data_IF_196713823609
#
_entry.id   IF_196713823609
#
_cell.length_a   1.000
_cell.length_b   1.000
_cell.length_c   1.000
_cell.angle_alpha   90.00
_cell.angle_beta   90.00
_cell.angle_gamma   90.00
#
_symmetry.space_group_name_H-M   'P 1'
#
loop_
_entity.id
_entity.type
_entity.pdbx_description
1 polymer ?
#
# COMPACT_ATOMS: atom_id res chain seq x y z
N UNK A 1 50.29 3.22 0.76
CA UNK A 1 49.08 2.34 1.46
C UNK A 1 47.78 3.19 1.30
N UNK A 2 47.33 2.88 0.07
CA UNK A 2 45.78 3.82 -0.56
C UNK A 2 44.69 3.61 0.42
N UNK A 3 43.72 3.99 1.29
CA UNK A 3 42.84 4.24 2.13
C UNK A 3 41.83 3.73 1.09
N UNK A 4 41.39 2.60 1.47
CA UNK A 4 40.28 2.10 1.34
C UNK A 4 38.87 3.38 1.35
N UNK A 5 38.55 3.45 0.29
CA UNK A 5 37.10 5.08 0.72
C UNK A 5 36.37 4.22 1.74
N UNK A 6 35.96 5.06 2.75
CA UNK A 6 34.48 5.17 3.72
C UNK A 6 33.23 5.01 3.22
N UNK A 7 32.45 3.75 3.31
CA UNK A 7 31.10 3.97 1.96
C UNK A 7 30.09 5.11 3.04
N UNK A 8 29.72 5.98 1.73
CA UNK A 8 29.09 6.95 2.38
C UNK A 8 28.28 6.77 3.36
N UNK A 9 27.52 7.58 4.34
CA UNK A 9 26.82 7.25 5.29
C UNK A 9 25.47 7.22 4.45
N UNK A 10 24.81 7.63 3.19
CA UNK A 10 23.78 7.26 2.59
C UNK A 10 23.97 5.53 2.10
N UNK A 11 24.74 5.01 1.59
CA UNK A 11 25.08 3.95 1.61
C UNK A 11 25.18 2.73 2.34
N UNK A 12 25.50 3.27 3.72
CA UNK A 12 25.21 2.71 4.54
C UNK A 12 23.86 2.40 5.75
N UNK A 13 23.12 4.06 5.25
CA UNK A 13 21.19 3.93 5.22
C UNK A 13 20.22 3.03 4.74
N UNK A 14 21.11 2.49 2.93
CA UNK A 14 20.37 1.62 2.67
C UNK A 14 20.28 0.40 3.09
N UNK A 15 21.37 -0.17 3.50
CA UNK A 15 21.72 -1.58 3.73
C UNK A 15 20.72 -1.58 5.63
N UNK A 16 20.82 -0.31 6.00
CA UNK A 16 19.95 -0.46 7.29
C UNK A 16 18.20 -0.23 7.27
N UNK A 17 17.68 -0.18 6.35
CA UNK A 17 16.48 0.02 5.67
C UNK A 17 15.41 -0.99 4.44
N UNK A 18 14.52 -1.97 5.29
CA UNK A 18 13.73 -2.62 4.23
C UNK A 18 12.57 -1.91 4.12
N UNK A 19 12.04 -1.61 2.77
CA UNK A 19 10.81 -1.96 2.37
C UNK A 19 10.14 -2.44 1.80
N UNK A 20 8.88 -3.25 2.46
CA UNK A 20 8.22 -3.87 0.95
C UNK A 20 7.16 -3.05 0.65
N UNK A 21 6.78 -3.24 -0.67
CA UNK A 21 5.51 -2.41 -1.54
C UNK A 21 4.92 -3.61 -2.19
N UNK A 22 3.44 -3.41 -1.69
CA UNK A 22 2.82 -4.35 -2.71
C UNK A 22 1.42 -3.86 -2.49
N UNK A 23 0.90 -3.16 -3.79
CA UNK A 23 -0.60 -2.83 -4.36
C UNK A 23 -0.63 -4.11 -5.64
N UNK A 24 -2.42 -4.74 -5.71
CA UNK A 24 -2.82 -5.33 -6.14
C UNK A 24 -4.39 -4.37 -7.30
N UNK A 25 -3.47 -4.20 -8.54
CA UNK A 25 -4.36 -3.39 -9.22
C UNK A 25 -5.91 -4.40 -9.99
N UNK A 26 -6.70 -4.65 -9.59
CA UNK A 26 -7.96 -5.30 -10.50
C UNK A 26 -8.01 -4.94 -12.04
N UNK A 27 -8.43 -5.68 -12.58
CA UNK A 27 -9.10 -5.22 -14.36
C UNK A 27 -10.60 -4.62 -13.30
N UNK A 28 -10.36 -3.21 -14.19
CA UNK A 28 -12.06 -2.65 -13.99
C UNK A 28 -13.09 -3.27 -13.97
N UNK A 29 -13.09 -4.14 -15.19
CA UNK A 29 -14.11 -4.98 -15.64
C UNK A 29 -15.03 -5.75 -14.36
N UNK A 30 -13.94 -5.88 -13.23
CA UNK A 30 -14.17 -6.79 -12.68
C UNK A 30 -14.93 -5.61 -10.83
N UNK A 31 -16.01 -5.65 -10.30
CA UNK A 31 -16.17 -5.16 -8.87
C UNK A 31 -15.21 -5.58 -8.10
N UNK A 32 -13.74 -5.62 -8.07
CA UNK A 32 -13.05 -5.55 -6.92
C UNK A 32 -11.92 -5.14 -6.59
N UNK A 33 -12.06 -4.27 -4.78
CA UNK A 33 -11.37 -3.26 -4.54
C UNK A 33 -9.93 -3.78 -4.92
N UNK A 34 -9.09 -2.77 -4.42
CA UNK A 34 -7.75 -2.20 -4.45
C UNK A 34 -7.38 -2.98 -3.31
N UNK A 35 -6.20 -3.91 -3.38
CA UNK A 35 -5.38 -4.16 -1.96
C UNK A 35 -3.96 -3.47 -2.20
N UNK A 36 -3.81 -2.81 -1.40
CA UNK A 36 -2.50 -2.35 -0.89
C UNK A 36 -1.89 -2.62 0.67
N UNK A 37 -0.48 -3.10 0.29
CA UNK A 37 0.37 -3.71 2.13
C UNK A 37 1.53 -2.60 1.59
N UNK A 38 2.10 -1.91 2.69
CA UNK A 38 3.24 -1.37 2.74
C UNK A 38 3.78 -1.74 4.34
N UNK A 39 5.50 -2.02 4.17
CA UNK A 39 5.72 -2.00 5.29
C UNK A 39 7.79 -1.47 5.23
N UNK A 40 7.93 -0.42 6.17
CA UNK A 40 9.28 0.12 6.50
C UNK A 40 9.58 -0.30 7.80
N UNK A 41 11.06 -0.95 7.00
CA UNK A 41 11.41 -1.71 8.38
C UNK A 41 13.14 -0.72 8.58
N UNK A 42 13.59 -1.18 10.14
CA UNK A 42 14.89 -1.37 10.32
C UNK A 42 15.21 -2.87 10.94
N UNK A 43 16.44 -2.79 11.32
CA UNK A 43 17.08 -4.03 11.56
C UNK A 43 16.02 -4.55 13.57
N UNK A 44 15.66 -3.30 13.76
CA UNK A 44 14.63 -3.26 14.82
C UNK A 44 13.95 -3.32 15.24
N UNK A 45 13.02 -2.31 13.84
CA UNK A 45 11.56 -1.52 14.68
C UNK A 45 11.01 -1.63 13.15
N UNK A 46 9.75 -2.43 12.78
CA UNK A 46 8.96 -1.85 11.69
C UNK A 46 8.09 -0.01 12.11
N UNK A 47 9.33 0.47 11.38
CA UNK A 47 8.49 2.35 11.52
C UNK A 47 7.24 2.33 11.00
N UNK A 48 6.87 1.78 10.13
CA UNK A 48 5.80 2.09 9.51
C UNK A 48 4.90 0.56 8.97
N UNK A 49 3.59 0.01 8.60
CA UNK A 49 3.32 -1.09 8.43
C UNK A 49 1.92 -0.23 7.75
N UNK A 50 1.78 -0.33 7.02
CA UNK A 50 0.16 -0.13 6.12
C UNK A 50 -0.44 -1.38 6.01
N UNK A 51 -1.66 -1.34 5.87
CA UNK A 51 -2.60 -2.47 5.17
C UNK A 51 -4.18 -1.72 4.82
N UNK A 52 -4.71 -1.94 3.99
CA UNK A 52 -5.66 -1.81 3.09
C UNK A 52 -6.38 -2.81 2.22
N UNK A 53 -7.92 -2.87 1.96
CA UNK A 53 -8.60 -3.45 1.23
C UNK A 53 -9.35 -1.85 0.79
N UNK A 54 -9.11 -1.13 -0.07
CA UNK A 54 -9.41 0.40 -0.72
C UNK A 54 -10.26 0.12 -1.54
N UNK A 55 -11.57 0.74 -1.43
CA UNK A 55 -13.10 0.65 -2.21
C UNK A 55 -12.27 1.04 -3.51
N UNK A 56 -13.52 0.55 -4.74
CA UNK A 56 -13.60 1.01 -5.59
C UNK A 56 -15.23 1.34 -6.29
N UNK A 57 -15.76 1.18 -6.91
CA UNK A 57 -17.21 2.10 -7.45
C UNK A 57 -18.00 0.52 -7.15
N UNK A 58 -18.79 0.56 -6.28
CA UNK A 58 -19.87 -0.86 -6.32
C UNK A 58 -19.14 -1.66 -5.03
N UNK A 59 -17.88 -1.38 -4.36
CA UNK A 59 -17.33 -2.58 -3.12
C UNK A 59 -17.02 -2.23 -2.27
N UNK A 60 -18.11 -1.62 -1.56
CA UNK A 60 -18.74 -1.05 -0.13
C UNK A 60 -19.41 -2.18 0.63
N UNK A 61 -19.58 -3.37 -0.12
CA UNK A 61 -20.35 -4.36 0.29
C UNK A 61 -19.55 -5.08 1.17
N UNK A 62 -17.67 -5.12 1.20
CA UNK A 62 -17.01 -5.89 1.66
C UNK A 62 -16.78 -5.11 3.13
N UNK A 63 -17.45 -4.17 3.56
CA UNK A 63 -17.42 -3.24 4.82
C UNK A 63 -17.48 -3.61 5.90
N UNK A 64 -18.41 -4.10 6.22
CA UNK A 64 -19.07 -5.41 7.29
C UNK A 64 -17.82 -6.57 7.63
N UNK A 65 -17.23 -7.20 6.37
CA UNK A 65 -16.12 -8.45 7.04
C UNK A 65 -15.38 -8.20 7.38
N UNK A 66 -14.66 -6.41 6.71
CA UNK A 66 -13.54 -6.40 6.69
C UNK A 66 -13.40 -5.61 8.00
N UNK A 67 -13.88 -5.09 8.50
CA UNK A 67 -14.36 -4.22 9.83
C UNK A 67 -14.26 -5.29 11.31
N UNK A 68 -14.85 -6.31 10.58
CA UNK A 68 -14.81 -7.19 11.85
C UNK A 68 -13.45 -8.68 11.71
N UNK A 69 -12.50 -8.21 10.40
CA UNK A 69 -11.04 -8.73 10.37
C UNK A 69 -10.05 -7.30 11.36
N UNK A 70 -10.58 -6.47 10.75
CA UNK A 70 -9.70 -5.13 11.48
C UNK A 70 -9.74 -5.15 13.04
N UNK A 71 -10.95 -5.06 13.01
CA UNK A 71 -10.90 -4.76 14.93
C UNK A 71 -10.89 -6.25 15.63
N UNK A 72 -10.25 -7.42 14.81
CA UNK A 72 -9.88 -8.69 15.87
C UNK A 72 -8.42 -8.10 16.28
N UNK A 73 -7.93 -7.27 15.85
CA UNK A 73 -6.09 -6.56 15.98
C UNK A 73 -6.15 -5.80 16.47
N UNK A 74 -5.19 -5.24 17.47
CA UNK A 74 -5.12 -3.94 18.15
C UNK A 74 -3.85 -3.96 18.34
N UNK A 75 -3.12 -2.78 18.21
CA UNK A 75 -1.82 -2.66 17.87
C UNK A 75 -1.84 -1.30 19.16
N UNK A 76 -0.66 -1.19 19.98
CA UNK A 76 0.00 0.46 20.63
C UNK A 76 0.01 1.23 20.22
N UNK A 77 0.43 0.87 18.75
CA UNK A 77 1.15 2.58 18.23
C UNK A 77 0.23 3.00 16.96
N UNK A 78 -0.84 2.88 17.10
CA UNK A 78 -1.89 3.44 15.63
C UNK A 78 -1.15 4.82 15.20
N UNK A 79 -1.11 5.45 13.71
CA UNK A 79 -0.79 6.42 13.04
C UNK A 79 -1.77 6.67 12.62
N UNK A 80 -2.47 8.24 12.62
CA UNK A 80 -3.21 9.56 11.84
C UNK A 80 -2.41 8.66 10.31
N UNK A 81 -3.72 8.58 9.06
CA UNK A 81 -3.72 8.95 7.57
C UNK A 81 -3.24 9.95 7.72
N UNK A 82 -2.54 10.41 6.46
CA UNK A 82 -2.74 11.62 6.08
C UNK A 82 -3.84 12.39 5.63
N UNK A 83 -3.85 13.92 4.85
CA UNK A 83 -4.78 14.27 4.13
C UNK A 83 -5.32 13.80 3.25
N UNK A 84 -4.04 13.42 2.00
CA UNK A 84 -4.56 12.51 0.90
C UNK A 84 -4.84 11.18 0.54
N UNK A 85 -4.86 10.56 2.02
CA UNK A 85 -5.41 9.05 2.17
C UNK A 85 -6.79 8.92 2.20
N UNK A 86 -7.94 9.65 1.55
CA UNK A 86 -9.38 9.77 1.44
C UNK A 86 -9.23 8.37 0.14
N UNK A 87 -8.57 7.82 -0.31
CA UNK A 87 -8.92 6.58 -1.00
C UNK A 87 -8.68 5.66 0.04
N UNK A 88 -8.10 4.91 0.84
CA UNK A 88 -8.56 4.25 1.36
C UNK A 88 -9.75 3.65 2.54
N UNK A 89 -9.74 2.85 2.56
CA UNK A 89 -10.96 2.10 3.48
C UNK A 89 -10.97 2.71 5.06
N UNK A 90 -12.63 3.16 5.49
CA UNK A 90 -12.05 3.21 7.32
C UNK A 90 -11.52 2.22 8.28
N UNK A 91 -11.13 1.16 7.47
CA UNK A 91 -10.47 0.40 8.33
C UNK A 91 -9.26 -0.20 7.54
N UNK A 92 -8.72 0.95 7.44
CA UNK A 92 -7.22 0.55 7.22
C UNK A 92 -6.31 0.91 8.14
N UNK A 93 -5.55 -0.28 8.37
CA UNK A 93 -4.63 -0.26 9.13
C UNK A 93 -3.27 0.26 9.33
N UNK A 94 -3.07 1.53 9.92
CA UNK A 94 -1.24 1.86 10.08
C UNK A 94 -1.07 2.19 11.43
N UNK A 95 0.18 1.49 11.48
CA UNK A 95 0.96 1.38 12.90
C UNK A 95 2.35 1.36 12.84
N UNK A 96 3.24 1.20 13.96
CA UNK A 96 4.52 1.45 14.23
C UNK A 96 4.27 0.10 15.02
N UNK A 97 5.47 -1.07 14.74
CA UNK A 97 5.67 -2.31 15.23
C UNK A 97 6.98 -2.51 16.11
N UNK A 98 6.58 -2.26 17.56
CA UNK A 98 8.01 -2.13 18.51
C UNK A 98 8.10 -3.70 18.51
N UNK A 99 7.47 -4.74 18.72
CA UNK A 99 7.64 -6.17 19.76
C UNK A 99 7.72 -6.92 18.14
N UNK A 100 8.49 -8.47 18.69
CA UNK A 100 8.32 -9.55 17.95
C UNK A 100 6.84 -9.75 18.13
N UNK A 101 5.78 -9.85 19.06
CA UNK A 101 4.67 -9.98 19.31
C UNK A 101 4.11 -9.03 18.07
N UNK A 102 3.92 -7.57 17.91
CA UNK A 102 3.22 -6.93 17.24
C UNK A 102 3.52 -7.47 15.71
N UNK A 103 5.00 -7.58 15.64
CA UNK A 103 4.87 -8.31 14.16
C UNK A 103 4.44 -9.05 14.12
N UNK A 104 4.30 -10.24 14.61
CA UNK A 104 3.73 -11.32 14.13
C UNK A 104 2.21 -11.41 14.42
N UNK A 105 1.95 -10.32 15.29
CA UNK A 105 0.19 -10.22 15.28
C UNK A 105 -0.12 -9.12 13.77
N UNK A 106 0.46 -8.47 13.01
CA UNK A 106 0.14 -7.98 11.97
C UNK A 106 0.96 -8.65 10.85
N UNK A 107 1.27 -9.81 10.45
CA UNK A 107 1.48 -11.05 10.15
C UNK A 107 0.25 -11.74 9.98
N UNK A 108 -0.79 -12.44 10.63
CA UNK A 108 -2.00 -12.71 11.30
C UNK A 108 -2.74 -12.18 10.37
N UNK A 109 -2.88 -10.93 10.73
CA UNK A 109 -3.83 -9.47 10.25
C UNK A 109 -3.55 -9.44 8.83
N UNK A 110 -2.68 -9.77 8.01
CA UNK A 110 -1.89 -9.39 6.63
C UNK A 110 -2.51 -10.77 6.15
N UNK A 111 -2.51 -11.76 6.48
CA UNK A 111 -2.28 -13.02 6.20
C UNK A 111 -4.35 -13.10 5.74
N UNK A 112 -5.34 -12.84 6.73
CA UNK A 112 -6.41 -12.85 7.17
C UNK A 112 -7.24 -11.53 5.62
N UNK A 113 -6.07 -10.94 5.53
CA UNK A 113 -6.71 -9.35 4.81
C UNK A 113 -6.41 -10.31 3.04
N UNK A 114 -5.60 -11.01 3.18
CA UNK A 114 -4.98 -11.44 1.89
C UNK A 114 -5.95 -12.83 1.67
N UNK A 115 -6.84 -13.27 2.70
CA UNK A 115 -7.31 -14.62 2.16
C UNK A 115 -8.76 -13.91 1.82
N UNK A 116 -8.98 -13.01 2.42
CA UNK A 116 -10.01 -11.93 2.32
C UNK A 116 -10.44 -11.69 1.05
N UNK A 117 -9.02 -10.79 0.71
CA UNK A 117 -9.44 -10.14 -0.93
C UNK A 117 -9.30 -11.69 -1.80
N UNK A 118 -8.27 -12.88 -1.56
CA UNK A 118 -8.46 -13.99 -2.64
C UNK A 118 -10.15 -14.40 -2.70
N UNK A 119 -10.76 -14.32 -1.82
CA UNK A 119 -12.11 -14.73 -1.60
C UNK A 119 -12.88 -14.05 -2.19
N UNK A 120 -12.71 -12.85 -2.63
CA UNK A 120 -13.48 -11.59 -3.48
C UNK A 120 -12.76 -11.83 -4.94
N UNK A 121 -11.83 -12.11 -4.58
CA UNK A 121 -11.59 -11.74 -6.41
C UNK A 121 -11.73 -13.83 -6.90
N UNK A 122 -11.83 -14.42 -6.28
CA UNK A 122 -12.37 -15.77 -6.96
C UNK A 122 -14.16 -15.63 -6.99
N UNK A 123 -14.56 -14.69 -6.55
CA UNK A 123 -16.32 -14.85 -6.57
C UNK A 123 -16.89 -13.67 -6.78
N UNK A 124 -15.96 -12.88 -7.78
CA UNK A 124 -16.23 -11.71 -8.89
C UNK A 124 -16.46 -12.40 -9.89
N UNK A 125 -17.36 -11.13 -10.11
CA UNK A 125 -17.90 -11.86 -11.74
C UNK A 125 -17.48 -10.37 -12.62
N UNK A 126 -17.55 -10.58 -13.69
CA UNK A 126 -17.10 -9.44 -15.12
C UNK A 126 -18.54 -9.01 -15.02
N UNK A 127 -18.66 -7.37 -14.68
CA UNK A 127 -19.47 -6.55 -15.10
C UNK A 127 -19.39 -5.75 -16.67
N UNK A 128 -20.85 -6.51 -17.28
CA UNK A 128 -20.72 -6.04 -18.91
C UNK A 128 -21.53 -4.80 -18.78
N UNK A 129 -21.46 -3.90 -17.60
CA UNK A 129 -22.09 -2.49 -17.61
C UNK A 129 -20.34 -1.46 -17.43
N UNK A 130 -20.51 -1.15 -19.18
CA UNK A 130 -18.95 0.01 -19.41
C UNK A 130 -18.90 1.08 -18.63
N UNK A 131 -20.41 1.50 -18.19
CA UNK A 131 -20.61 3.01 -17.58
C UNK A 131 -19.50 2.59 -15.83
N UNK A 132 -20.08 1.44 -14.98
CA UNK A 132 -19.82 0.59 -13.69
C UNK A 132 -17.94 0.71 -14.17
N UNK A 133 -17.75 0.38 -15.18
CA UNK A 133 -16.48 -0.47 -15.84
C UNK A 133 -15.20 1.41 -15.67
N UNK A 134 -15.91 2.14 -16.38
CA UNK A 134 -15.29 3.67 -16.36
C UNK A 134 -14.74 4.60 -15.16
N UNK A 135 -16.08 4.01 -13.93
CA UNK A 135 -16.37 4.37 -12.67
C UNK A 135 -15.25 4.07 -11.45
N UNK A 136 -15.14 2.82 -11.96
CA UNK A 136 -13.95 1.86 -11.39
C UNK A 136 -12.38 2.21 -11.62
N UNK A 137 -12.13 1.96 -13.12
CA UNK A 137 -11.02 2.81 -13.79
C UNK A 137 -10.64 4.36 -13.18
N UNK A 138 -11.90 5.65 -13.22
CA UNK A 138 -11.33 6.69 -12.54
C UNK A 138 -10.91 6.35 -11.31
N UNK A 139 -11.72 6.00 -10.74
CA UNK A 139 -10.89 5.91 -8.93
C UNK A 139 -10.12 4.74 -8.70
N UNK A 140 -9.33 3.92 -9.56
CA UNK A 140 -8.01 3.93 -9.69
C UNK A 140 -6.88 4.98 -10.39
N UNK A 141 -7.34 4.95 -10.78
CA UNK A 141 -6.73 6.74 -11.46
C UNK A 141 -6.28 7.73 -10.46
N UNK A 142 -7.80 7.95 -9.31
CA UNK A 142 -7.30 8.13 -8.33
C UNK A 142 -6.91 8.40 -7.16
N UNK A 143 -6.61 7.05 -7.12
CA UNK A 143 -5.73 6.13 -6.32
C UNK A 143 -4.56 6.25 -6.42
N UNK A 144 -3.70 5.94 -7.69
CA UNK A 144 -2.97 6.39 -8.31
C UNK A 144 -2.18 8.04 -7.64
N UNK A 145 -3.42 8.95 -8.57
CA UNK A 145 -2.56 10.15 -8.11
C UNK A 145 -2.81 10.81 -6.83
N UNK A 146 -3.45 10.13 -5.82
CA UNK A 146 -3.26 10.30 -4.33
C UNK A 146 -1.90 9.85 -3.71
N UNK A 147 -1.84 8.60 -3.67
CA UNK A 147 -0.62 7.75 -3.85
C UNK A 147 0.52 8.22 -3.96
N UNK A 148 0.61 8.99 -5.09
CA UNK A 148 1.69 10.40 -5.93
C UNK A 148 1.79 11.56 -4.72
N UNK A 149 0.85 11.94 -4.28
CA UNK A 149 1.35 12.89 -3.13
C UNK A 149 1.86 12.46 -1.75
N UNK A 150 2.30 11.34 -1.41
CA UNK A 150 3.14 11.33 -0.69
C UNK A 150 4.99 10.94 -0.73
N UNK A 151 5.03 12.93 -0.17
CA UNK A 151 5.89 13.43 0.18
C UNK A 151 7.56 12.23 0.57
N UNK A 152 6.73 11.69 1.58
CA UNK A 152 7.94 10.78 2.37
C UNK A 152 8.76 9.71 1.38
N UNK A 153 7.70 9.26 0.85
CA UNK A 153 8.44 8.24 -0.14
C UNK A 153 9.44 8.89 -1.13
N UNK A 154 9.03 9.92 -1.17
CA UNK A 154 9.82 10.96 -2.46
C UNK A 154 10.71 11.36 -2.29
N UNK A 155 11.10 11.96 -0.35
CA UNK A 155 12.00 12.23 0.45
C UNK A 155 12.78 10.89 0.06
N UNK A 156 12.40 9.84 0.55
CA UNK A 156 13.20 8.55 0.94
C UNK A 156 14.39 8.12 -0.37
N UNK A 157 13.26 7.76 -1.42
CA UNK A 157 13.83 7.63 -2.91
C UNK A 157 14.87 8.58 -3.34
N UNK A 158 14.69 9.97 -3.22
CA UNK A 158 15.33 11.32 -3.86
C UNK A 158 16.79 11.24 -2.99
N UNK A 159 16.90 10.79 -1.56
CA UNK A 159 18.09 10.62 -0.73
C UNK A 159 18.97 9.34 -0.69
N UNK A 160 18.29 8.07 -1.66
CA UNK A 160 18.81 7.18 -1.65
C UNK A 160 19.86 7.05 -3.18
N UNK A 161 18.76 7.86 -4.23
CA UNK A 161 19.10 7.66 -5.46
C UNK A 161 19.23 9.18 -6.25
N UNK A 162 18.37 9.78 -6.90
CA UNK A 162 17.97 10.91 -7.13
C UNK A 162 16.65 11.51 -7.25
N UNK A 163 16.66 13.01 -7.12
CA UNK A 163 15.06 13.58 -7.20
C UNK A 163 14.50 13.15 -8.22
N UNK A 164 14.96 13.18 -9.96
CA UNK A 164 14.50 12.91 -10.67
C UNK A 164 14.70 11.19 -10.54
N UNK A 165 15.53 10.52 -10.44
CA UNK A 165 14.91 8.60 -10.47
C UNK A 165 13.54 8.35 -9.60
N UNK A 166 13.68 9.41 -8.09
CA UNK A 166 12.15 9.43 -7.63
C UNK A 166 10.89 9.51 -7.81
N UNK A 167 11.28 10.76 -8.95
CA UNK A 167 9.83 11.05 -9.46
C UNK A 167 9.74 9.88 -10.80
N UNK A 168 10.74 9.61 -11.49
CA UNK A 168 9.69 8.47 -12.76
C UNK A 168 9.58 7.29 -11.80
N UNK A 169 10.45 6.80 -10.71
CA UNK A 169 10.19 5.30 -10.46
C UNK A 169 8.41 5.42 -9.33
N UNK A 170 8.42 6.52 -8.84
CA UNK A 170 6.70 6.75 -8.31
C UNK A 170 5.95 6.82 -9.08
N UNK A 171 6.20 7.46 -10.29
CA UNK A 171 5.13 7.97 -11.18
C UNK A 171 4.55 6.68 -12.41
N UNK A 172 5.90 6.15 -12.87
CA UNK A 172 5.82 4.95 -13.84
C UNK A 172 5.97 3.63 -13.16
N UNK A 173 6.16 3.50 -12.14
CA UNK A 173 6.30 1.92 -11.66
C UNK A 173 5.45 1.50 -10.52
N UNK A 174 5.67 2.80 -9.57
CA UNK A 174 4.91 2.47 -8.25
C UNK A 174 2.91 2.51 -8.05
N UNK A 175 3.06 4.10 -8.99
CA UNK A 175 1.63 3.96 -8.83
C UNK A 175 1.54 4.83 -10.43
N UNK A 176 2.06 4.06 -11.87
CA UNK A 176 1.44 4.01 -13.17
C UNK A 176 0.42 3.82 -12.80
N UNK A 177 0.07 5.02 -13.91
CA UNK A 177 -1.68 5.05 -14.07
C UNK A 177 -2.63 4.15 -15.05
N UNK A 178 -3.32 3.50 -14.60
CA UNK A 178 -3.94 2.08 -15.58
C UNK A 178 -4.54 2.81 -16.88
N UNK A 179 -4.60 1.93 -17.69
CA UNK A 179 -4.75 1.92 -19.33
C UNK A 179 -6.10 1.69 -19.59
N UNK A 180 -6.81 2.15 -20.51
CA UNK A 180 -8.50 2.38 -20.66
C UNK A 180 -8.21 0.65 -21.09
N UNK A 181 -9.11 0.62 -20.43
CA UNK A 181 -9.93 -1.41 -20.95
C UNK A 181 -10.23 -1.76 -22.44
N UNK A 182 -9.90 -2.41 -23.10
CA UNK A 182 -9.92 -2.38 -24.03
C UNK A 182 -11.51 -2.56 -24.70
#
# INVERSE_FOLDING_TARGET
>A
PRSTPKPSSAASDVYKRQVMHCVLYPDPEYPIPIFGADIVATPTVVTAAIADISPVYKTDNIYKKLSKIANRYEFKEKRPLPEWADIFSPYCQFMRLRTEEEKSLYGCMIEEFIDFYIDIVKKAKKDNDWVNTMLRFDDQIYYCKQQRKNKKTKAVLSKWFSPEFAEGYINDILFDVPHIPK
#
